data_IF_924048919209
#
_entry.id   IF_924048919209
#
_cell.length_a   1.000
_cell.length_b   1.000
_cell.length_c   1.000
_cell.angle_alpha   90.00
_cell.angle_beta   90.00
_cell.angle_gamma   90.00
#
_symmetry.space_group_name_H-M   'P 1'
#
loop_
_entity.id
_entity.type
_entity.pdbx_description
1 polymer ?
#
# COMPACT_ATOMS: atom_id res chain seq x y z
N UNK A 1 -2.21 -8.09 14.42
CA UNK A 1 -2.51 -7.57 13.04
C UNK A 1 -2.49 -8.44 11.71
N UNK A 2 -3.52 -9.10 11.32
CA UNK A 2 -3.08 -10.21 10.19
C UNK A 2 -3.46 -9.03 8.89
N UNK A 3 -2.71 -9.27 7.67
CA UNK A 3 -1.99 -8.68 6.39
C UNK A 3 -2.04 -9.65 5.62
N UNK A 4 -2.69 -8.81 4.60
CA UNK A 4 -2.88 -10.05 3.04
C UNK A 4 -1.94 -9.25 2.05
N UNK A 5 -1.53 -9.74 1.23
CA UNK A 5 -0.83 -9.67 0.14
C UNK A 5 -1.56 -10.10 -1.27
N UNK A 6 -2.25 -9.63 -2.36
CA UNK A 6 -2.71 -10.67 -3.59
C UNK A 6 -0.98 -10.32 -4.12
N UNK A 7 -1.16 -11.72 -5.00
CA UNK A 7 0.14 -11.95 -5.90
C UNK A 7 -0.24 -12.96 -7.12
N UNK A 8 -0.17 -13.14 -7.86
CA UNK A 8 -0.16 -14.28 -8.88
C UNK A 8 0.82 -15.46 -8.74
N UNK A 9 1.69 -15.55 -7.10
CA UNK A 9 2.44 -16.46 -6.86
C UNK A 9 2.70 -16.60 -5.42
N UNK A 10 2.84 -17.54 -4.78
CA UNK A 10 3.55 -17.71 -3.16
C UNK A 10 4.52 -16.84 -3.03
N UNK A 11 4.14 -16.15 -1.91
CA UNK A 11 5.35 -14.93 -1.70
C UNK A 11 5.79 -15.36 0.33
N UNK A 12 6.24 -16.36 0.49
CA UNK A 12 6.68 -16.68 1.67
C UNK A 12 8.05 -16.09 2.30
N UNK A 13 9.06 -15.61 1.45
CA UNK A 13 9.69 -14.48 2.16
C UNK A 13 9.92 -13.21 1.18
N UNK A 14 8.55 -12.45 1.54
CA UNK A 14 8.74 -10.95 0.78
C UNK A 14 10.55 -10.31 0.79
N UNK A 15 10.47 -9.77 -0.68
CA UNK A 15 11.35 -8.89 -0.71
C UNK A 15 11.16 -7.75 -1.47
N UNK A 16 12.19 -6.65 -0.97
CA UNK A 16 11.92 -5.12 -1.63
C UNK A 16 12.50 -5.57 -3.16
N UNK A 17 11.62 -5.20 -3.93
CA UNK A 17 12.04 -4.54 -5.33
C UNK A 17 11.78 -3.63 -6.10
N UNK A 18 12.92 -3.25 -6.50
CA UNK A 18 12.92 -1.95 -6.83
C UNK A 18 12.09 -1.84 -8.31
N UNK A 19 11.00 -0.91 -8.62
CA UNK A 19 10.34 -1.03 -9.77
C UNK A 19 10.76 0.31 -10.53
N UNK A 20 10.39 0.40 -11.78
CA UNK A 20 10.36 1.37 -12.40
C UNK A 20 9.35 2.57 -12.08
N UNK A 21 8.15 1.64 -11.38
CA UNK A 21 7.16 2.77 -11.34
C UNK A 21 6.82 3.27 -9.85
N UNK A 22 6.62 4.22 -9.49
CA UNK A 22 6.07 4.97 -8.57
C UNK A 22 4.76 4.88 -7.90
N UNK A 23 4.58 4.53 -6.74
CA UNK A 23 3.95 3.75 -5.74
C UNK A 23 3.19 4.92 -4.32
N UNK A 24 2.12 4.61 -4.28
CA UNK A 24 1.15 5.79 -2.70
C UNK A 24 2.11 5.96 -1.99
N UNK A 25 2.77 5.06 -1.40
CA UNK A 25 3.68 5.06 -0.81
C UNK A 25 5.42 4.53 -0.48
N UNK A 26 5.43 5.18 -1.99
CA UNK A 26 6.90 4.71 -2.53
C UNK A 26 7.64 3.50 -2.78
N UNK A 27 8.57 2.79 -2.73
CA UNK A 27 9.45 1.59 -2.46
C UNK A 27 8.88 0.54 -1.43
N UNK A 28 8.62 -0.06 -1.75
CA UNK A 28 8.28 -1.21 -0.65
C UNK A 28 7.56 -2.68 -0.73
N UNK A 29 7.13 -3.32 0.28
CA UNK A 29 6.48 -4.82 0.31
C UNK A 29 5.17 -4.20 0.97
N UNK A 30 3.79 -3.96 -0.15
CA UNK A 30 2.85 -3.78 0.01
C UNK A 30 1.84 -4.63 0.57
N UNK A 31 1.19 -5.03 1.52
CA UNK A 31 0.06 -5.39 2.39
C UNK A 31 -0.90 -4.45 2.56
N UNK A 32 -2.36 -5.18 2.54
CA UNK A 32 -3.42 -4.13 3.78
C UNK A 32 -4.23 -5.52 4.54
N UNK A 33 -4.86 -4.24 5.71
CA UNK A 33 -5.93 -5.22 6.10
C UNK A 33 -7.17 -5.93 6.04
N UNK A 34 -7.23 -5.64 4.31
CA UNK A 34 -8.92 -5.90 4.08
C UNK A 34 -8.66 -6.99 2.87
N UNK A 35 -9.16 -8.53 3.18
CA UNK A 35 -8.78 -9.84 2.38
C UNK A 35 -9.66 -9.19 1.14
N UNK A 36 -10.61 -8.88 0.97
CA UNK A 36 -10.94 -8.85 -0.36
C UNK A 36 -10.79 -8.40 -1.51
N UNK A 37 -9.70 -6.85 -0.71
CA UNK A 37 -9.19 -5.91 -1.66
C UNK A 37 -8.05 -6.83 -2.33
N UNK A 38 -7.25 -8.05 -1.37
CA UNK A 38 -6.01 -8.47 -1.79
C UNK A 38 -6.68 -9.48 -2.45
N UNK A 39 -7.76 -9.99 -2.46
CA UNK A 39 -8.12 -11.20 -3.37
C UNK A 39 -8.27 -10.80 -5.39
N UNK A 40 -8.78 -9.37 -4.92
CA UNK A 40 -8.69 -8.55 -6.09
C UNK A 40 -8.04 -8.20 -6.56
N UNK A 41 -7.18 -7.30 -6.19
CA UNK A 41 -5.44 -7.20 -6.67
C UNK A 41 -5.32 -8.59 -7.18
N UNK A 42 -5.07 -9.90 -6.24
CA UNK A 42 -4.38 -11.35 -6.86
C UNK A 42 -5.17 -11.19 -8.59
N UNK A 43 -6.52 -11.58 -8.47
CA UNK A 43 -6.94 -11.79 -9.61
C UNK A 43 -6.19 -10.66 -11.21
N UNK A 44 -6.32 -9.65 -10.41
CA UNK A 44 -6.03 -8.39 -11.45
C UNK A 44 -4.40 -8.74 -11.86
N UNK A 45 -4.05 -9.10 -10.76
CA UNK A 45 -2.39 -9.41 -11.27
C UNK A 45 -2.19 -10.41 -12.20
N UNK A 46 -3.03 -11.68 -12.12
CA UNK A 46 -2.71 -12.97 -12.04
C UNK A 46 -3.20 -12.55 -14.08
N UNK A 47 -4.23 -12.03 -14.30
CA UNK A 47 -4.93 -11.45 -15.58
C UNK A 47 -4.31 -10.80 -16.32
N UNK A 48 -3.33 -9.74 -15.96
CA UNK A 48 -2.17 -8.71 -16.48
C UNK A 48 -0.95 -9.91 -16.89
N UNK A 49 -0.07 -10.43 -16.31
CA UNK A 49 0.62 -11.08 -16.07
C UNK A 49 0.64 -12.27 -16.97
N UNK A 50 -0.39 -12.63 -16.87
CA UNK A 50 -0.72 -14.65 -17.36
C UNK A 50 -0.04 -15.16 -17.49
N UNK A 51 0.55 -15.73 -16.23
CA UNK A 51 1.22 -16.26 -15.38
C UNK A 51 0.98 -16.66 -14.18
N UNK A 52 1.24 -17.96 -13.43
CA UNK A 52 0.79 -17.78 -12.14
C UNK A 52 -0.56 -18.40 -11.59
N UNK A 53 -1.29 -18.49 -10.43
CA UNK A 53 -2.55 -18.35 -10.30
C UNK A 53 -2.53 -17.46 -9.27
N UNK A 54 -4.16 -16.86 -9.04
CA UNK A 54 -4.73 -15.72 -7.90
C UNK A 54 -4.15 -16.28 -7.05
N UNK A 55 -3.07 -16.06 -6.17
CA UNK A 55 -3.21 -16.43 -4.52
C UNK A 55 -2.98 -15.22 -3.46
N UNK A 56 -3.50 -15.27 -2.74
CA UNK A 56 -3.78 -14.18 -1.45
C UNK A 56 -2.72 -15.24 -0.46
N UNK A 57 -1.87 -14.28 -0.31
CA UNK A 57 -0.75 -14.47 0.66
C UNK A 57 -1.26 -13.94 2.05
N UNK A 58 -0.93 -14.60 3.51
CA UNK A 58 -1.42 -14.39 4.62
C UNK A 58 -0.34 -13.85 5.83
N UNK A 59 -0.13 -13.11 6.02
CA UNK A 59 1.12 -12.66 7.16
C UNK A 59 0.30 -11.84 7.99
N UNK A 60 1.18 -12.30 9.26
CA UNK A 60 0.84 -11.57 10.88
C UNK A 60 2.25 -11.00 11.20
N UNK A 61 1.65 -9.51 11.57
CA UNK A 61 2.31 -8.60 12.45
C UNK A 61 2.55 -8.38 13.81
N UNK A 62 3.41 -8.59 14.92
CA UNK A 62 3.18 -8.32 16.38
C UNK A 62 3.07 -6.69 16.19
N UNK A 63 2.18 -6.07 16.28
CA UNK A 63 2.04 -4.23 15.98
C UNK A 63 2.74 -3.67 17.33
N UNK A 64 2.45 -4.23 18.72
CA UNK A 64 3.06 -3.44 19.70
C UNK A 64 4.79 -3.67 19.36
N UNK A 65 5.80 -4.71 19.06
CA UNK A 65 7.13 -4.49 18.85
C UNK A 65 7.52 -4.16 17.60
N UNK A 66 6.97 -4.32 16.36
CA UNK A 66 7.08 -3.16 15.44
C UNK A 66 6.87 -2.10 15.10
N UNK A 67 5.74 -1.64 15.76
CA UNK A 67 5.54 -0.64 15.83
C UNK A 67 6.80 0.81 16.65
N UNK A 68 7.08 -0.58 17.68
CA UNK A 68 8.20 0.17 18.28
C UNK A 68 9.55 0.29 17.83
N UNK A 69 9.96 -0.65 17.01
CA UNK A 69 11.26 -0.82 17.10
C UNK A 69 11.36 -0.43 15.58
N UNK A 70 10.59 -0.38 14.99
CA UNK A 70 10.80 0.34 13.40
C UNK A 70 10.70 1.64 13.61
N UNK A 71 10.51 3.19 12.50
CA UNK A 71 9.99 4.19 12.31
C UNK A 71 8.82 4.14 11.64
N UNK A 72 7.65 4.27 12.32
CA UNK A 72 6.10 4.07 11.64
C UNK A 72 5.81 5.95 11.11
N UNK A 73 5.06 5.95 9.92
CA UNK A 73 4.69 7.08 9.29
C UNK A 73 3.20 6.57 9.11
N UNK A 74 2.68 7.10 10.32
CA UNK A 74 1.09 6.82 10.36
C UNK A 74 0.01 8.40 9.60
N UNK A 75 -0.72 7.45 8.59
CA UNK A 75 -2.23 8.24 8.22
C UNK A 75 -3.30 7.99 8.67
N UNK A 76 -4.08 8.52 9.58
CA UNK A 76 -5.44 7.68 10.24
C UNK A 76 -6.80 8.27 9.37
N UNK A 77 -6.22 8.88 8.55
CA UNK A 77 -7.35 9.69 7.76
C UNK A 77 -6.54 10.09 6.30
N UNK A 78 -7.06 9.74 4.94
CA UNK A 78 -6.97 10.45 3.75
C UNK A 78 -6.88 12.03 4.11
N UNK A 79 -6.49 12.67 4.75
CA UNK A 79 -6.19 13.91 5.10
C UNK A 79 -4.74 15.00 3.93
N UNK A 80 -4.66 16.07 4.52
CA UNK A 80 -4.07 16.61 3.21
C UNK A 80 -2.66 16.26 3.21
N UNK A 81 -1.88 16.03 4.76
CA UNK A 81 -0.94 15.24 4.31
C UNK A 81 -0.46 13.73 4.04
N UNK A 82 -1.84 12.80 3.82
CA UNK A 82 -1.57 11.49 3.53
C UNK A 82 -1.28 12.14 1.55
N UNK A 83 -2.65 13.06 1.41
CA UNK A 83 -2.52 13.47 0.29
C UNK A 83 -1.65 13.98 -0.82
N UNK A 84 -0.92 14.71 -0.01
CA UNK A 84 0.41 15.36 -0.69
C UNK A 84 1.79 14.48 -0.56
N UNK A 85 1.53 13.53 0.70
CA UNK A 85 2.57 12.39 0.80
C UNK A 85 2.28 11.06 -0.77
N UNK A 86 1.11 10.60 -0.95
CA UNK A 86 0.60 9.93 -2.14
C UNK A 86 1.04 10.58 -3.41
N UNK A 87 1.07 12.20 -3.68
CA UNK A 87 0.98 12.73 -4.78
C UNK A 87 2.99 12.93 -4.90
N UNK A 88 3.18 13.11 -3.90
CA UNK A 88 5.13 13.79 -4.37
C UNK A 88 5.66 12.29 -4.53
N UNK A 89 5.11 11.13 -4.16
CA UNK A 89 5.33 9.65 -4.05
C UNK A 89 5.07 9.16 -5.35
N UNK A 90 4.06 9.50 -6.03
CA UNK A 90 3.90 9.27 -7.26
C UNK A 90 3.95 9.84 -8.54
N UNK A 91 4.34 11.08 -7.74
CA UNK A 91 5.42 12.28 -8.72
C UNK A 91 7.04 11.48 -8.84
N UNK A 92 7.39 10.75 -8.06
CA UNK A 92 9.15 10.79 -7.60
C UNK A 92 9.69 11.83 -7.20
N UNK A 93 8.71 12.67 -6.62
CA UNK A 93 9.32 14.03 -6.23
C UNK A 93 9.63 14.09 -4.48
N UNK A 94 9.30 13.08 -4.01
CA UNK A 94 9.26 12.72 -1.86
C UNK A 94 10.61 12.73 -2.19
N UNK A 95 10.81 14.13 -1.32
CA UNK A 95 12.36 14.20 -0.30
C UNK A 95 11.87 13.75 1.39
N UNK A 96 11.41 13.21 1.74
CA UNK A 96 11.02 13.68 3.20
C UNK A 96 11.96 12.61 3.69
N UNK A 97 11.99 12.44 5.10
CA UNK A 97 12.78 10.82 5.86
C UNK A 97 11.97 9.74 5.18
N UNK A 98 12.60 8.99 5.23
CA UNK A 98 12.26 7.57 4.67
C UNK A 98 11.92 6.78 5.91
N UNK A 99 10.58 5.95 6.10
CA UNK A 99 10.20 5.51 7.18
C UNK A 99 10.54 3.85 7.12
N UNK A 100 10.46 2.99 7.85
CA UNK A 100 10.66 1.62 7.76
C UNK A 100 9.46 0.97 7.59
N UNK A 101 8.17 2.07 7.79
CA UNK A 101 6.43 1.25 7.79
C UNK A 101 5.85 2.64 7.83
N UNK A 102 5.34 2.20 6.32
CA UNK A 102 3.95 3.48 6.41
C UNK A 102 2.52 2.85 6.33
N UNK A 103 2.07 3.31 7.32
CA UNK A 103 0.11 3.12 7.45
C UNK A 103 -0.52 3.97 6.98
N UNK A 104 -1.76 3.77 6.35
CA UNK A 104 -2.67 4.56 5.67
C UNK A 104 -3.48 4.12 4.54
N UNK A 105 -4.66 4.85 4.08
CA UNK A 105 -5.09 4.51 3.18
C UNK A 105 -4.90 4.34 2.06
N UNK A 106 -5.26 3.47 1.54
CA UNK A 106 -5.08 2.73 -0.18
C UNK A 106 -5.81 3.39 -0.93
N UNK A 107 -5.00 4.08 -2.09
CA UNK A 107 -5.68 4.77 -3.14
C UNK A 107 -6.19 3.85 -4.80
N UNK A 108 -7.05 2.90 -4.61
CA UNK A 108 -8.06 2.69 -5.62
C UNK A 108 -7.91 2.99 -6.78
N UNK A 109 -8.35 2.87 -7.84
CA UNK A 109 -8.02 3.18 -8.99
C UNK A 109 -9.33 4.37 -9.14
N UNK A 110 -10.51 4.53 -8.56
CA UNK A 110 -11.16 5.76 -8.05
C UNK A 110 -10.74 6.75 -7.88
N UNK A 111 -9.98 6.51 -6.44
CA UNK A 111 -9.29 7.47 -6.02
C UNK A 111 -7.71 7.77 -6.56
N UNK A 112 -7.56 7.20 -7.01
CA UNK A 112 -6.03 7.13 -7.71
C UNK A 112 -6.49 8.43 -8.62
N UNK A 113 -7.83 8.02 -9.47
CA UNK A 113 -8.19 8.93 -10.63
C UNK A 113 -8.24 10.86 -10.16
N UNK A 114 -9.13 10.53 -9.08
CA UNK A 114 -9.26 11.92 -8.46
C UNK A 114 -7.79 12.24 -8.11
N UNK A 115 -6.47 11.89 -7.28
CA UNK A 115 -5.20 12.12 -7.02
C UNK A 115 -4.68 13.06 -8.24
N UNK A 116 -4.75 12.08 -9.94
CA UNK A 116 -4.45 12.34 -10.93
C UNK A 116 -4.93 13.81 -11.29
N UNK A 117 -5.99 14.31 -11.06
CA UNK A 117 -6.51 15.04 -11.11
C UNK A 117 -5.90 16.69 -9.88
N UNK A 118 -5.82 16.44 -9.09
CA UNK A 118 -5.21 16.83 -8.16
C UNK A 118 -3.47 17.04 -8.76
N UNK A 119 -3.13 16.07 -8.97
CA UNK A 119 -1.57 16.10 -9.26
C UNK A 119 -1.22 17.26 -11.11
N UNK A 120 -2.46 16.54 -11.45
CA UNK A 120 -2.45 17.82 -12.80
C UNK A 120 -2.84 19.14 -12.67
N UNK A 121 -3.50 19.47 -11.58
CA UNK A 121 -4.02 20.64 -11.60
C UNK A 121 -5.48 21.04 -11.95
N UNK A 122 -6.46 20.16 -12.24
CA UNK A 122 -7.58 20.09 -12.50
C UNK A 122 -8.64 20.53 -11.60
N UNK A 123 -8.00 20.07 -9.91
CA UNK A 123 -9.00 19.89 -8.72
C UNK A 123 -7.46 20.42 -7.68
N UNK A 124 -8.45 21.41 -7.35
CA UNK A 124 -7.57 22.28 -5.98
C UNK A 124 -7.14 20.97 -4.98
N UNK A 125 -6.63 21.06 -4.05
CA UNK A 125 -6.69 19.97 -2.79
C UNK A 125 -7.77 20.52 -1.94
N UNK A 126 -8.38 21.53 -1.87
CA UNK A 126 -9.90 21.51 -1.06
C UNK A 126 -10.96 20.45 -1.76
N UNK A 127 -11.06 20.98 -3.32
CA UNK A 127 -11.95 20.09 -3.93
C UNK A 127 -11.64 18.65 -4.14
N UNK A 128 -10.21 17.79 -4.15
CA UNK A 128 -9.78 16.53 -3.96
C UNK A 128 -10.32 15.94 -2.27
N UNK A 129 -9.93 16.75 -1.49
CA UNK A 129 -10.20 15.82 -0.03
C UNK A 129 -11.90 15.96 0.13
N UNK A 130 -12.57 16.74 -0.02
CA UNK A 130 -14.30 16.61 -0.09
C UNK A 130 -14.45 15.79 -1.18
N UNK A 131 -14.03 15.46 -2.35
CA UNK A 131 -13.89 14.20 -2.98
C UNK A 131 -13.44 12.77 -2.55
N UNK A 132 -12.10 12.58 -1.56
CA UNK A 132 -12.13 11.51 -0.36
C UNK A 132 -12.87 11.54 0.27
N UNK A 133 -13.57 12.76 1.11
CA UNK A 133 -14.43 12.23 2.15
C UNK A 133 -15.90 11.32 1.80
N UNK A 134 -16.24 11.17 1.02
CA UNK A 134 -17.38 10.37 0.57
C UNK A 134 -16.88 8.92 0.31
N UNK A 135 -15.99 8.63 -0.06
CA UNK A 135 -15.11 7.30 -0.54
C UNK A 135 -15.01 6.57 1.34
N UNK A 136 -14.99 4.85 1.15
CA UNK A 136 -14.60 4.08 1.55
C UNK A 136 -13.34 3.41 1.53
N UNK A 137 -12.38 4.22 1.86
CA UNK A 137 -10.73 3.67 1.68
C UNK A 137 -10.52 2.31 2.49
N UNK A 138 -9.69 1.64 2.61
CA UNK A 138 -9.30 0.69 3.23
C UNK A 138 -7.59 0.95 3.40
N UNK A 139 -7.34 0.02 4.94
CA UNK A 139 -5.91 0.57 4.94
C UNK A 139 -4.70 -0.39 4.34
N UNK A 140 -3.60 0.09 4.30
CA UNK A 140 -2.35 -1.09 3.92
C UNK A 140 -1.23 -0.59 5.18
N UNK A 141 -0.50 -1.45 4.92
CA UNK A 141 0.71 -1.05 5.86
C UNK A 141 2.05 -1.59 4.78
N UNK A 142 2.66 -0.67 4.78
CA UNK A 142 4.19 -1.17 3.22
C UNK A 142 5.08 -1.45 4.66
N UNK A 143 5.89 -2.26 3.73
CA UNK A 143 7.46 -2.64 4.75
C UNK A 143 8.35 -1.43 4.07
N UNK A 144 8.91 -1.27 4.18
CA UNK A 144 10.00 -0.22 2.93
C UNK A 144 11.39 -0.33 3.26
N UNK A 145 11.34 -1.31 4.50
CA UNK A 145 13.27 -1.83 4.29
C UNK A 145 13.07 -3.05 4.87
N UNK A 146 14.49 -3.48 5.00
CA UNK A 146 14.50 -4.99 5.44
C UNK A 146 14.78 -5.45 6.89
N UNK A 147 14.75 -3.87 7.01
CA UNK A 147 14.91 -4.11 9.11
C UNK A 147 13.24 -4.40 9.01
N UNK A 148 11.83 -3.74 8.47
CA UNK A 148 11.02 -3.80 9.16
C UNK A 148 10.07 -4.94 8.20
N UNK A 149 10.91 -5.99 7.41
CA UNK A 149 10.19 -7.04 6.79
C UNK A 149 10.52 -8.07 7.75
N UNK A 150 11.90 -7.96 8.22
CA UNK A 150 12.21 -9.15 9.70
C UNK A 150 10.90 -9.78 10.89
N UNK A 151 9.78 -8.33 10.40
CA UNK A 151 8.69 -8.37 11.48
C UNK A 151 7.46 -9.12 10.93
N UNK A 152 7.27 -9.24 10.08
CA UNK A 152 6.59 -9.50 8.94
C UNK A 152 6.54 -11.27 8.61
N UNK A 153 5.39 -12.02 9.50
CA UNK A 153 5.42 -13.47 9.21
C UNK A 153 4.44 -14.22 8.17
N UNK A 154 5.34 -14.88 8.02
CA UNK A 154 4.11 -15.68 6.45
C UNK A 154 3.21 -17.07 7.45
N UNK A 155 1.82 -16.75 7.05
CA UNK A 155 0.98 -17.39 7.74
C UNK A 155 0.29 -18.77 7.14
N UNK A 156 0.12 -18.48 5.70
CA UNK A 156 -0.11 -19.04 4.60
C UNK A 156 -0.58 -18.30 3.76
N UNK A 157 -1.57 -18.90 2.62
CA UNK A 157 -2.13 -18.80 1.48
C UNK A 157 -3.23 -19.53 1.08
N UNK A 158 -4.04 -18.99 0.20
CA UNK A 158 -5.25 -19.36 -0.18
C UNK A 158 -5.05 -18.84 -1.78
N UNK A 159 -5.41 -19.69 -2.68
CA UNK A 159 -5.45 -19.76 -4.53
C UNK A 159 -6.58 -19.19 -4.44
N UNK A 160 -7.55 -18.07 -5.10
CA UNK A 160 -8.26 -17.27 -4.83
C UNK A 160 -9.33 -17.39 -6.48
#
# INVERSE_FOLDING_TARGET
MILYHGSNVIVEQPKLIRQNRYLDFGFGFYTTTNRDQAVNFAQKVTDRRKTGAATLNIYSVEEAVAFKECSLLRFDSPDEAWLDFVAENRQGTYQGKQHDLIYGAVANDDVYRTITLYMTGVLDKEQTLAALKSRKLFNQLVFATEKSLQYLHFEGRELV
#
